data_IF_658554196988
#
_entry.id   IF_658554196988
#
_cell.length_a   1.000
_cell.length_b   1.000
_cell.length_c   1.000
_cell.angle_alpha   90.00
_cell.angle_beta   90.00
_cell.angle_gamma   90.00
#
_symmetry.space_group_name_H-M   'P 1'
#
loop_
_entity.id
_entity.type
_entity.pdbx_description
1 polymer ?
#
# COMPACT_ATOMS: atom_id res chain seq x y z
N UNK A 1 14.12 -9.12 -12.43
CA UNK A 1 13.18 -10.15 -12.19
C UNK A 1 11.93 -9.05 -11.56
N UNK A 2 11.60 -8.34 -12.24
CA UNK A 2 10.54 -7.35 -11.79
C UNK A 2 9.64 -8.62 -10.61
N UNK A 3 9.45 -8.29 -9.99
CA UNK A 3 8.55 -9.14 -9.01
C UNK A 3 6.64 -8.30 -9.18
N UNK A 4 6.00 -9.16 -9.86
CA UNK A 4 5.21 -8.63 -10.54
C UNK A 4 4.01 -8.79 -9.44
N UNK A 5 4.01 -7.28 -9.02
CA UNK A 5 3.28 -7.11 -7.99
C UNK A 5 1.54 -7.35 -8.31
N UNK A 6 1.04 -8.12 -8.22
CA UNK A 6 -0.72 -8.23 -8.35
C UNK A 6 -1.88 -7.04 -7.52
N UNK A 7 -1.78 -6.03 -8.34
CA UNK A 7 -2.77 -5.02 -7.13
C UNK A 7 -3.89 -5.83 -6.51
N UNK A 8 -4.63 -6.80 -7.48
CA UNK A 8 -5.81 -7.25 -7.16
C UNK A 8 -5.41 -8.13 -6.20
N UNK A 9 -4.92 -8.81 -6.33
CA UNK A 9 -5.16 -10.41 -4.93
C UNK A 9 -4.18 -9.05 -3.99
N UNK A 10 -3.52 -8.39 -3.76
CA UNK A 10 -3.31 -7.67 -2.60
C UNK A 10 -4.71 -7.19 -1.83
N UNK A 11 -5.37 -6.18 -3.31
CA UNK A 11 -6.30 -5.39 -2.58
C UNK A 11 -7.64 -6.05 -2.14
N UNK A 12 -7.88 -7.23 -2.27
CA UNK A 12 -8.92 -8.45 -1.88
C UNK A 12 -8.33 -9.01 -0.77
N UNK A 13 -7.40 -9.09 -0.38
CA UNK A 13 -6.61 -9.67 0.99
C UNK A 13 -6.93 -8.43 2.19
N UNK A 14 -6.70 -7.11 1.83
CA UNK A 14 -6.27 -6.53 2.67
C UNK A 14 -7.70 -6.18 3.58
N UNK A 15 -7.54 -5.81 4.60
CA UNK A 15 -9.49 -5.90 5.38
C UNK A 15 -9.49 -4.42 5.15
N UNK A 16 -11.43 -4.37 4.73
CA UNK A 16 -12.22 -3.67 4.36
C UNK A 16 -12.03 -2.40 4.88
N UNK A 17 -11.31 -2.26 6.48
CA UNK A 17 -11.51 -1.24 7.25
C UNK A 17 -9.81 -0.15 6.24
N UNK A 18 -8.94 -1.18 6.22
CA UNK A 18 -7.65 -1.05 5.42
C UNK A 18 -7.81 -0.48 4.31
N UNK A 19 -8.23 -1.04 3.52
CA UNK A 19 -8.93 -0.92 1.88
C UNK A 19 -9.24 0.77 1.96
N UNK A 20 -10.79 0.93 2.54
CA UNK A 20 -10.89 2.37 2.76
C UNK A 20 -10.54 3.38 3.50
N UNK A 21 -9.40 2.87 4.15
CA UNK A 21 -8.41 4.05 4.51
C UNK A 21 -7.95 4.49 3.18
N UNK A 22 -6.93 3.08 2.71
CA UNK A 22 -6.02 3.57 1.40
C UNK A 22 -6.74 4.22 0.49
N UNK A 23 -8.04 3.72 0.20
CA UNK A 23 -8.85 4.29 -1.15
C UNK A 23 -8.99 5.73 -1.16
N UNK A 24 -9.05 6.55 0.02
CA UNK A 24 -9.38 7.52 0.64
C UNK A 24 -8.01 8.14 0.32
N UNK A 25 -6.95 7.86 0.55
CA UNK A 25 -5.34 8.45 0.63
C UNK A 25 -4.92 8.10 -0.89
N UNK A 26 -5.15 7.46 -1.90
CA UNK A 26 -4.18 6.48 -2.66
C UNK A 26 -2.82 7.74 -2.84
N UNK A 27 -3.23 8.64 -3.40
CA UNK A 27 -2.18 9.23 -4.14
C UNK A 27 -1.23 9.77 -2.91
N UNK A 28 -1.37 10.25 -1.58
CA UNK A 28 -1.08 10.44 -0.29
C UNK A 28 -0.07 9.75 0.23
N UNK A 29 0.82 10.55 0.64
CA UNK A 29 1.59 9.50 2.19
C UNK A 29 1.15 8.67 2.93
N UNK A 30 1.52 7.92 3.14
CA UNK A 30 1.29 6.93 4.30
C UNK A 30 1.89 7.83 4.97
N UNK A 31 0.90 7.27 6.46
CA UNK A 31 1.67 7.88 8.02
C UNK A 31 1.65 6.64 8.88
N UNK A 32 2.34 6.54 9.67
CA UNK A 32 3.16 6.42 9.92
C UNK A 32 2.04 4.78 11.01
N UNK A 33 0.81 5.24 11.24
CA UNK A 33 -0.24 4.28 11.52
C UNK A 33 -0.72 3.74 10.42
N UNK A 34 -0.89 3.79 9.41
CA UNK A 34 -1.16 3.65 8.05
C UNK A 34 -0.42 2.51 8.09
N UNK A 35 1.07 2.61 7.87
CA UNK A 35 2.47 2.07 7.57
C UNK A 35 2.23 0.74 8.21
N UNK A 36 2.12 0.83 9.70
CA UNK A 36 2.41 -0.27 10.41
C UNK A 36 0.98 -1.31 10.50
N UNK A 37 -0.13 -0.28 10.22
CA UNK A 37 -1.39 -1.40 8.96
C UNK A 37 -0.86 -2.35 7.95
N UNK A 38 -0.52 -1.60 7.28
CA UNK A 38 0.05 -2.60 6.14
C UNK A 38 0.87 -3.53 6.42
N UNK A 39 2.02 -3.15 7.07
CA UNK A 39 2.81 -4.20 7.82
C UNK A 39 2.52 -5.27 8.19
N UNK A 40 1.35 -5.12 9.11
CA UNK A 40 0.71 -6.10 9.95
C UNK A 40 0.07 -6.79 8.65
N UNK A 41 -0.82 -6.22 8.03
CA UNK A 41 -1.85 -6.68 6.99
C UNK A 41 -1.13 -7.59 5.98
N UNK A 42 -0.06 -7.39 5.48
CA UNK A 42 1.01 -7.71 4.47
C UNK A 42 1.65 -8.98 5.66
N UNK A 43 2.05 -9.42 6.73
CA UNK A 43 2.32 -10.53 7.76
C UNK A 43 1.32 -11.55 8.03
N UNK A 44 0.39 -11.33 7.96
CA UNK A 44 -1.25 -11.62 8.33
C UNK A 44 -1.53 -12.50 7.35
N UNK A 45 -1.35 -11.38 5.88
CA UNK A 45 -1.90 -12.23 4.38
C UNK A 45 -0.73 -12.92 3.52
N UNK A 46 0.41 -13.11 3.99
CA UNK A 46 1.96 -13.69 3.11
C UNK A 46 1.55 -12.64 1.85
N UNK A 47 1.31 -11.46 2.28
CA UNK A 47 1.27 -10.41 0.88
C UNK A 47 3.45 -10.08 0.33
N UNK A 48 3.30 -9.67 -0.64
CA UNK A 48 4.61 -8.88 -1.12
C UNK A 48 4.03 -7.34 -0.33
N UNK A 49 5.41 -6.55 -0.21
CA UNK A 49 5.48 -5.46 0.07
C UNK A 49 5.04 -4.43 -0.98
N UNK A 50 3.72 -3.57 -0.46
CA UNK A 50 3.03 -2.90 -1.54
C UNK A 50 2.67 -1.53 -1.26
N UNK A 51 4.32 -0.92 -0.60
CA UNK A 51 4.74 0.22 -0.49
C UNK A 51 6.08 0.54 -0.69
N UNK A 52 6.22 1.96 -0.96
CA UNK A 52 7.56 2.00 -0.80
C UNK A 52 7.92 3.86 -0.19
N UNK A 53 9.57 3.95 0.07
CA UNK A 53 9.45 5.36 0.48
C UNK A 53 9.15 6.09 -0.65
N UNK A 54 8.65 7.36 -0.29
CA UNK A 54 8.44 8.56 -1.23
C UNK A 54 9.52 9.20 -1.52
N UNK A 55 9.97 9.81 -2.75
CA UNK A 55 11.30 9.88 -3.71
C UNK A 55 10.88 11.36 -3.46
N UNK A 56 10.19 11.73 -3.20
CA UNK A 56 9.43 13.25 -3.34
C UNK A 56 9.07 14.00 -2.26
N UNK A 57 9.13 12.94 -0.90
CA UNK A 57 9.59 13.25 0.70
C UNK A 57 10.50 13.17 1.61
N UNK A 58 11.08 14.12 1.71
CA UNK A 58 12.64 13.84 2.83
C UNK A 58 11.92 12.42 3.48
N UNK A 59 13.27 12.44 4.23
CA UNK A 59 13.48 10.67 5.27
C UNK A 59 12.00 10.14 5.75
N UNK A 60 11.17 9.27 6.05
CA UNK A 60 10.51 8.67 6.65
C UNK A 60 9.08 8.25 5.92
N UNK A 61 8.40 9.35 4.90
CA UNK A 61 7.57 9.00 4.96
C UNK A 61 7.66 7.91 3.35
N UNK A 62 6.49 7.33 3.55
CA UNK A 62 5.95 6.18 2.71
C UNK A 62 5.00 6.23 2.05
N UNK A 63 4.71 5.63 0.67
CA UNK A 63 3.49 5.65 0.19
C UNK A 63 3.27 4.39 -0.91
N UNK A 64 1.84 4.11 -1.08
CA UNK A 64 1.67 2.98 -1.88
C UNK A 64 2.47 2.70 -3.10
N UNK A 65 2.78 1.56 -3.69
CA UNK A 65 3.30 1.42 -5.32
C UNK A 65 2.56 1.89 -6.19
N UNK A 66 3.20 2.41 -7.22
CA UNK A 66 2.39 2.74 -8.19
C UNK A 66 1.41 2.02 -8.64
N UNK A 67 1.25 0.74 -9.08
CA UNK A 67 0.31 -0.34 -9.62
C UNK A 67 -0.44 -0.57 -8.67
N UNK A 68 -0.85 -0.54 -7.02
CA UNK A 68 -1.88 -0.83 -6.36
C UNK A 68 -2.55 1.07 -6.22
N UNK A 69 -1.90 1.78 -6.24
CA UNK A 69 -2.14 3.03 -6.84
C UNK A 69 -3.21 3.39 -8.02
N UNK A 70 -2.96 2.70 -8.97
CA UNK A 70 -3.23 2.41 -10.40
C UNK A 70 -4.56 1.80 -9.92
N UNK A 71 -4.63 0.75 -9.70
CA UNK A 71 -5.65 -0.30 -9.56
C UNK A 71 -6.90 0.14 -8.72
N UNK A 72 -6.51 0.98 -7.28
CA UNK A 72 -7.34 1.76 -6.85
C UNK A 72 -8.44 2.78 -7.26
N UNK A 73 -7.15 3.59 -8.18
CA UNK A 73 -7.72 4.50 -8.92
C UNK A 73 -8.29 4.91 -10.64
N UNK A 74 -8.53 3.57 -10.68
CA UNK A 74 -9.43 2.79 -11.82
C UNK A 74 -10.72 2.88 -11.97
#
# INVERSE_FOLDING_TARGET
MTTDLNPEAIWRALPKELTSALSRRATEPLDDELLIKCHRAAEENDLPIFWRPDPAAGFGRHRLHQALVEYITR
#
